data_IF_207597072079
#
_entry.id   IF_207597072079
#
_cell.length_a   1.000
_cell.length_b   1.000
_cell.length_c   1.000
_cell.angle_alpha   90.00
_cell.angle_beta   90.00
_cell.angle_gamma   90.00
#
_symmetry.space_group_name_H-M   'P 1'
#
loop_
_entity.id
_entity.type
_entity.pdbx_description
1 polymer ?
#
# COMPACT_ATOMS: atom_id res chain seq x y z
N UNK A 1 18.17 13.83 1.69
CA UNK A 1 19.58 14.70 2.59
C UNK A 1 18.82 15.88 2.86
N UNK A 2 18.26 16.33 1.91
CA UNK A 2 17.39 17.88 2.83
C UNK A 2 16.33 17.61 3.30
N UNK A 3 15.51 16.96 3.41
CA UNK A 3 14.60 16.48 3.85
C UNK A 3 14.97 15.82 5.39
N UNK A 4 16.34 15.11 5.62
CA UNK A 4 16.35 14.57 6.82
C UNK A 4 16.35 15.23 7.78
N UNK A 5 15.63 14.81 9.16
CA UNK A 5 15.62 15.73 10.48
C UNK A 5 16.42 16.16 11.20
N UNK A 6 17.58 16.10 10.67
CA UNK A 6 19.08 16.43 10.85
C UNK A 6 19.33 17.77 10.59
N UNK A 7 19.17 17.33 9.06
CA UNK A 7 19.41 18.89 7.94
C UNK A 7 18.61 19.53 8.14
N UNK A 8 17.30 19.61 8.06
CA UNK A 8 16.03 19.98 8.29
C UNK A 8 16.16 21.13 9.83
N UNK A 9 16.58 20.55 10.70
CA UNK A 9 17.06 21.41 11.97
C UNK A 9 18.04 22.02 11.52
N UNK A 10 19.38 21.90 11.44
CA UNK A 10 20.37 22.87 10.72
C UNK A 10 20.06 23.97 9.75
N UNK A 11 19.27 23.49 8.86
CA UNK A 11 18.02 24.65 8.06
C UNK A 11 17.21 25.81 8.86
N UNK A 12 17.12 25.45 9.92
CA UNK A 12 15.65 26.44 10.66
C UNK A 12 16.60 26.57 11.43
N UNK A 13 17.53 26.23 11.99
CA UNK A 13 18.72 27.34 12.98
C UNK A 13 19.27 28.53 11.80
N UNK A 14 19.58 28.25 10.78
CA UNK A 14 20.25 29.41 9.59
C UNK A 14 18.84 30.43 9.34
N UNK A 15 17.75 30.03 8.89
CA UNK A 15 16.49 30.74 8.73
C UNK A 15 16.70 31.92 9.88
N UNK A 16 16.68 32.67 9.34
CA UNK A 16 16.54 34.20 10.03
C UNK A 16 14.87 34.65 10.49
N UNK A 17 14.02 34.73 11.56
CA UNK A 17 12.37 35.01 11.22
C UNK A 17 12.66 36.55 11.24
N UNK A 18 12.03 37.31 9.96
CA UNK A 18 11.29 38.30 10.16
C UNK A 18 9.85 38.21 9.88
N UNK A 19 8.89 38.67 10.65
CA UNK A 19 7.38 38.47 11.07
C UNK A 19 6.79 37.23 10.83
N UNK A 20 7.62 36.09 11.32
CA UNK A 20 6.69 34.65 11.18
C UNK A 20 7.35 33.94 9.72
N UNK A 21 8.15 34.88 8.96
CA UNK A 21 8.31 34.12 7.76
C UNK A 21 10.20 33.59 8.37
N UNK A 22 10.17 32.14 7.98
CA UNK A 22 11.76 31.95 7.80
C UNK A 22 12.35 32.06 6.50
N UNK A 23 12.67 33.31 6.15
CA UNK A 23 13.42 33.72 4.77
C UNK A 23 14.87 33.32 5.36
N UNK A 24 15.08 32.08 4.46
CA UNK A 24 16.81 31.41 4.07
C UNK A 24 17.15 32.34 2.84
N UNK A 25 18.25 32.91 3.00
CA UNK A 25 18.59 33.55 2.00
C UNK A 25 19.99 32.71 1.00
N UNK A 26 20.14 32.94 -0.02
CA UNK A 26 21.23 31.93 -1.04
C UNK A 26 22.46 32.30 -0.13
N UNK A 27 22.91 33.14 0.41
CA UNK A 27 24.12 33.26 1.44
C UNK A 27 24.41 32.82 2.61
N UNK A 28 23.17 31.96 2.92
CA UNK A 28 22.78 30.95 4.14
C UNK A 28 23.12 29.61 3.80
N UNK A 29 22.28 29.64 2.50
CA UNK A 29 22.66 28.14 2.16
C UNK A 29 23.91 27.79 1.55
N UNK A 30 24.83 28.78 1.07
CA UNK A 30 26.11 28.89 0.62
C UNK A 30 26.91 28.03 2.11
N UNK A 31 27.17 28.83 3.31
CA UNK A 31 27.42 28.70 4.30
C UNK A 31 27.23 27.22 5.31
N UNK A 32 26.40 26.53 4.26
CA UNK A 32 25.86 25.33 5.06
C UNK A 32 27.12 23.80 4.33
N UNK A 33 27.43 23.62 5.21
CA UNK A 33 28.37 22.23 5.65
C UNK A 33 27.45 21.17 5.75
N UNK A 34 27.32 20.35 4.40
CA UNK A 34 26.40 19.22 4.55
C UNK A 34 28.18 17.65 4.60
N UNK A 35 28.01 16.95 5.19
CA UNK A 35 28.22 16.07 5.13
C UNK A 35 28.13 15.17 4.32
N UNK A 36 28.66 15.05 3.18
CA UNK A 36 28.42 14.25 1.90
C UNK A 36 28.96 12.87 1.81
N UNK A 37 28.43 11.28 2.18
CA UNK A 37 29.01 10.24 1.93
C UNK A 37 29.74 9.97 1.12
N UNK A 38 30.67 8.51 1.28
CA UNK A 38 31.12 8.33 0.11
C UNK A 38 30.38 7.98 -1.18
N UNK A 39 30.69 7.17 -2.04
CA UNK A 39 30.15 6.95 -3.69
C UNK A 39 29.48 5.70 -3.16
N UNK A 40 30.18 5.03 -2.24
CA UNK A 40 29.52 3.31 -2.27
C UNK A 40 28.50 3.69 -0.83
N UNK A 41 28.66 4.53 0.08
CA UNK A 41 27.32 4.60 0.72
C UNK A 41 26.29 5.05 0.02
N UNK A 42 26.47 6.14 -0.97
CA UNK A 42 25.33 6.59 -1.77
C UNK A 42 24.43 5.46 -2.67
N UNK A 43 25.58 4.90 -3.36
CA UNK A 43 25.09 3.95 -4.32
C UNK A 43 24.26 2.42 -3.52
N UNK A 44 25.10 2.15 -2.26
CA UNK A 44 24.26 1.34 -1.16
C UNK A 44 22.44 1.82 -0.63
N UNK A 45 22.28 3.46 -0.24
CA UNK A 45 21.17 3.91 -0.08
C UNK A 45 20.28 3.78 -1.06
N UNK A 46 20.88 4.04 -2.34
CA UNK A 46 19.55 4.48 -3.42
C UNK A 46 19.12 2.85 -3.93
N UNK A 47 19.87 1.60 -4.04
CA UNK A 47 19.69 0.39 -4.24
C UNK A 47 18.92 -0.17 -2.86
N UNK A 48 18.69 0.28 -1.92
CA UNK A 48 18.11 0.10 -0.56
C UNK A 48 16.58 0.41 -0.56
N UNK A 49 16.31 1.70 -1.13
CA UNK A 49 15.73 2.60 -2.04
C UNK A 49 14.83 2.21 -3.04
N UNK A 50 15.23 1.46 -4.32
CA UNK A 50 14.86 1.05 -5.15
C UNK A 50 14.15 -0.47 -4.23
N UNK A 51 14.62 -1.15 -3.52
CA UNK A 51 14.38 -2.51 -3.46
C UNK A 51 12.85 -2.28 -2.47
N UNK A 52 12.68 -1.05 -1.82
CA UNK A 52 11.69 -0.57 -0.94
C UNK A 52 10.43 -0.38 -2.06
N UNK A 53 10.90 0.53 -2.66
CA UNK A 53 9.78 1.18 -4.08
C UNK A 53 9.07 -0.16 -4.55
N UNK A 54 10.46 -1.52 -4.72
CA UNK A 54 9.89 -2.27 -5.85
C UNK A 54 8.80 -3.06 -4.52
N UNK A 55 9.54 -3.70 -3.38
CA UNK A 55 7.84 -4.11 -2.68
C UNK A 55 6.69 -3.43 -2.29
N UNK A 56 7.06 -2.15 -1.89
CA UNK A 56 5.54 -1.31 -2.38
C UNK A 56 4.88 -1.56 -3.33
N UNK A 57 5.17 -1.44 -4.29
CA UNK A 57 4.82 -1.59 -6.08
C UNK A 57 3.91 -3.25 -6.03
N UNK A 58 4.96 -4.07 -5.51
CA UNK A 58 4.50 -5.45 -5.79
C UNK A 58 3.14 -5.50 -4.47
N UNK A 59 3.64 -4.97 -3.30
CA UNK A 59 2.23 -4.81 -2.49
C UNK A 59 0.50 -4.41 -2.60
N UNK A 60 0.89 -2.86 -3.38
CA UNK A 60 -0.13 -2.65 -4.02
C UNK A 60 -0.43 -3.42 -5.18
N UNK A 61 0.19 -3.87 -5.61
CA UNK A 61 -0.56 -4.94 -7.18
C UNK A 61 -1.29 -6.38 -6.09
N UNK A 62 -0.69 -6.74 -5.30
CA UNK A 62 -1.38 -7.78 -4.37
C UNK A 62 -2.17 -7.44 -3.89
N UNK A 63 -2.66 -6.21 -3.38
CA UNK A 63 -3.77 -5.89 -2.57
C UNK A 63 -4.90 -5.74 -3.82
N UNK A 64 -4.67 -4.95 -5.00
CA UNK A 64 -5.95 -4.68 -6.13
C UNK A 64 -6.00 -6.03 -6.74
N UNK A 65 -5.17 -7.39 -7.11
CA UNK A 65 -5.80 -8.42 -7.14
C UNK A 65 -6.50 -9.24 -6.44
N UNK A 66 -6.17 -9.11 -4.99
CA UNK A 66 -7.00 -9.22 -3.85
C UNK A 66 -8.92 -9.02 -3.60
N UNK A 67 -8.48 -7.27 -4.26
CA UNK A 67 -9.70 -7.01 -3.95
C UNK A 67 -10.57 -7.40 -4.88
N UNK A 68 -9.92 -7.27 -6.07
CA UNK A 68 -10.60 -8.02 -7.36
C UNK A 68 -11.45 -9.47 -7.33
N UNK A 69 -10.20 -10.25 -7.18
CA UNK A 69 -10.95 -11.85 -6.66
C UNK A 69 -11.78 -11.85 -5.75
N UNK A 70 -11.51 -11.35 -4.45
CA UNK A 70 -12.87 -10.66 -3.43
C UNK A 70 -14.15 -10.57 -4.05
N UNK A 71 -14.78 -9.38 -4.98
CA UNK A 71 -15.24 -9.22 -5.94
C UNK A 71 -16.14 -10.43 -6.34
N UNK A 72 -15.55 -10.89 -7.31
CA UNK A 72 -15.41 -12.12 -8.56
C UNK A 72 -15.67 -12.92 -7.81
N UNK A 73 -15.29 -13.53 -6.27
CA UNK A 73 -15.66 -14.80 -5.67
C UNK A 73 -16.82 -14.67 -4.87
N UNK A 74 -17.12 -13.21 -4.12
CA UNK A 74 -18.30 -12.78 -3.57
C UNK A 74 -19.62 -13.37 -4.87
N UNK A 75 -19.58 -12.36 -5.79
CA UNK A 75 -20.40 -12.39 -7.33
C UNK A 75 -20.85 -14.09 -7.29
N UNK A 76 -19.56 -14.85 -7.68
CA UNK A 76 -20.09 -16.23 -8.24
C UNK A 76 -20.79 -17.48 -7.13
N UNK A 77 -20.09 -16.79 -5.75
CA UNK A 77 -21.04 -17.92 -4.56
C UNK A 77 -22.37 -17.44 -4.59
N UNK A 78 -22.98 -15.99 -4.88
CA UNK A 78 -24.00 -15.36 -4.45
C UNK A 78 -24.88 -16.03 -5.75
N UNK A 79 -24.48 -16.10 -6.98
CA UNK A 79 -24.90 -16.96 -8.35
C UNK A 79 -25.20 -17.92 -7.81
N UNK A 80 -24.20 -18.99 -7.25
CA UNK A 80 -24.61 -20.34 -7.27
C UNK A 80 -25.55 -20.69 -6.02
N UNK A 81 -25.55 -20.03 -5.02
CA UNK A 81 -26.70 -19.94 -3.81
C UNK A 81 -28.25 -19.70 -4.15
N UNK A 82 -27.64 -18.60 -5.37
CA UNK A 82 -29.68 -18.24 -5.66
C UNK A 82 -30.64 -19.16 -6.99
N UNK A 83 -29.13 -19.66 -7.39
CA UNK A 83 -29.34 -20.38 -8.88
C UNK A 83 -30.23 -21.79 -8.10
N UNK A 84 -29.71 -21.96 -6.52
CA UNK A 84 -29.67 -23.51 -6.44
C UNK A 84 -28.56 -24.77 -6.41
N UNK A 85 -27.52 -24.05 -6.53
CA UNK A 85 -26.60 -25.07 -7.13
C UNK A 85 -25.69 -25.35 -5.71
N UNK A 86 -26.04 -24.08 -4.69
CA UNK A 86 -24.92 -24.42 -3.16
C UNK A 86 -26.81 -25.25 -2.45
N UNK A 87 -27.50 -25.79 -2.55
CA UNK A 87 -28.56 -26.45 -1.92
C UNK A 87 -28.27 -27.62 -1.96
N UNK A 88 -28.34 -28.64 -1.39
CA UNK A 88 -28.86 -30.28 -1.70
C UNK A 88 -29.56 -30.32 -2.53
N UNK A 89 -29.42 -30.57 -3.44
CA UNK A 89 -30.74 -31.80 -4.46
C UNK A 89 -31.34 -32.40 -3.65
N UNK A 90 -32.66 -32.39 -3.07
CA UNK A 90 -33.85 -33.22 -2.62
C UNK A 90 -34.42 -33.65 -3.68
N UNK A 91 -34.01 -34.28 -4.42
CA UNK A 91 -34.87 -35.64 -5.28
C UNK A 91 -34.51 -36.15 -4.38
N UNK A 92 -35.34 -36.94 -3.13
CA UNK A 92 -36.93 -37.27 -3.67
C UNK A 92 -37.60 -36.98 -2.87
N UNK A 93 -39.21 -36.15 -3.36
CA UNK A 93 -40.15 -35.52 -2.49
C UNK A 93 -41.52 -36.75 -3.25
N UNK A 94 -41.13 -36.76 -4.40
CA UNK A 94 -41.95 -38.02 -5.14
C UNK A 94 -41.67 -39.52 -4.56
N UNK A 95 -40.43 -40.34 -4.22
CA UNK A 95 -40.48 -41.49 -3.48
C UNK A 95 -41.03 -41.06 -2.14
N UNK A 96 -41.41 -40.23 -1.36
CA UNK A 96 -41.98 -40.24 0.02
C UNK A 96 -43.34 -40.88 -0.07
N UNK A 97 -44.22 -40.12 -0.92
CA UNK A 97 -45.18 -40.18 -1.27
C UNK A 97 -45.91 -41.48 -1.19
N UNK A 98 -45.12 -42.46 -2.03
CA UNK A 98 -45.55 -43.64 -2.66
C UNK A 98 -45.53 -45.13 -1.54
N UNK A 99 -44.30 -44.40 -1.17
CA UNK A 99 -44.00 -45.42 0.46
C UNK A 99 -44.74 -45.12 1.71
N UNK A 100 -45.92 -43.74 1.52
CA UNK A 100 -46.26 -43.76 3.09
C UNK A 100 -48.05 -44.23 2.45
N UNK A 101 -48.45 -44.85 1.27
CA UNK A 101 -49.55 -44.87 0.56
C UNK A 101 -49.59 -46.90 0.34
N UNK A 102 -48.44 -47.51 0.69
CA UNK A 102 -48.06 -48.98 0.29
C UNK A 102 -47.90 -49.48 1.17
#
# INVERSE_FOLDING_TARGET
>A
MLSSPLVRARIETLAASSAGQHNLSLAKLDALLLPIPSLDTQADGLRHLSEVDDQISRMRAALTAAETHGAALRRSLLTAAFSGRLTPSHADESEIEEMITA
#
